data_IF_528584088130
#
_entry.id   IF_528584088130
#
_cell.length_a   1.000
_cell.length_b   1.000
_cell.length_c   1.000
_cell.angle_alpha   90.00
_cell.angle_beta   90.00
_cell.angle_gamma   90.00
#
_symmetry.space_group_name_H-M   'P 1'
#
loop_
_entity.id
_entity.type
_entity.pdbx_description
1 polymer ?
#
# COMPACT_ATOMS: atom_id res chain seq x y z
N UNK A 1 -7.24 37.58 13.49
CA UNK A 1 -6.40 38.02 12.34
C UNK A 1 -6.29 37.96 11.37
N UNK A 2 -7.35 38.59 10.26
CA UNK A 2 -7.88 38.57 8.70
C UNK A 2 -5.79 39.14 8.10
N UNK A 3 -5.15 37.99 7.13
CA UNK A 3 -4.46 38.63 6.32
C UNK A 3 -5.05 38.26 5.44
N UNK A 4 -5.41 39.61 4.32
CA UNK A 4 -5.88 39.67 2.65
C UNK A 4 -4.79 39.72 2.38
N UNK A 5 -4.68 39.19 1.26
CA UNK A 5 -3.92 39.10 0.23
C UNK A 5 -3.69 40.34 -1.31
N UNK A 6 -3.11 40.93 -1.70
CA UNK A 6 -3.42 42.06 -2.59
C UNK A 6 -3.75 41.26 -4.00
N UNK A 7 -4.79 41.69 -4.41
CA UNK A 7 -5.28 41.85 -6.18
C UNK A 7 -4.38 42.24 -7.02
N UNK A 8 -3.68 41.81 -7.07
CA UNK A 8 -2.84 42.88 -8.48
C UNK A 8 -1.56 42.95 -8.95
N UNK A 9 -1.63 40.90 -9.35
CA UNK A 9 -0.45 40.66 -10.30
C UNK A 9 -1.67 39.70 -11.27
N UNK A 10 -2.87 40.12 -11.92
CA UNK A 10 -3.79 39.19 -13.00
C UNK A 10 -3.79 40.36 -13.84
N UNK A 11 -3.37 41.88 -14.29
CA UNK A 11 -3.35 42.60 -15.06
C UNK A 11 -2.57 42.52 -16.02
N UNK A 12 -1.04 42.13 -15.94
CA UNK A 12 -0.32 42.23 -17.00
C UNK A 12 0.48 41.43 -18.07
N UNK A 13 -0.61 40.07 -17.84
CA UNK A 13 0.04 38.79 -18.58
C UNK A 13 -1.10 39.02 -19.80
N UNK A 14 -2.07 39.74 -19.84
CA UNK A 14 -3.13 39.99 -21.14
C UNK A 14 -2.24 40.89 -22.28
N UNK A 15 -1.67 41.87 -22.16
CA UNK A 15 -1.23 43.21 -22.99
C UNK A 15 0.00 42.49 -23.64
N UNK A 16 0.76 41.25 -23.78
CA UNK A 16 1.80 40.95 -24.93
C UNK A 16 1.16 39.87 -25.57
N UNK A 17 0.13 39.75 -26.54
CA UNK A 17 -0.65 38.91 -26.97
C UNK A 17 -1.11 39.32 -28.04
N UNK A 18 -1.04 40.75 -28.65
CA UNK A 18 -1.87 41.68 -29.41
C UNK A 18 -1.06 42.22 -30.50
N UNK A 19 0.82 41.78 -30.57
CA UNK A 19 1.49 42.91 -31.58
C UNK A 19 2.33 41.44 -32.45
N UNK A 20 1.75 40.78 -33.07
CA UNK A 20 2.15 39.99 -34.23
C UNK A 20 1.49 39.24 -35.22
N UNK A 21 0.59 39.93 -35.66
CA UNK A 21 -0.22 39.96 -37.25
C UNK A 21 -0.58 41.36 -37.90
N UNK A 22 0.55 41.74 -38.36
CA UNK A 22 0.61 42.17 -40.11
C UNK A 22 2.35 42.18 -40.31
N UNK A 23 2.47 42.02 -41.17
CA UNK A 23 3.01 42.21 -42.52
C UNK A 23 3.58 40.78 -43.27
N UNK A 24 3.06 40.77 -44.49
CA UNK A 24 3.56 40.64 -45.71
C UNK A 24 2.78 40.36 -47.00
N UNK A 25 2.17 41.52 -47.54
CA UNK A 25 1.85 41.12 -48.97
C UNK A 25 2.69 41.79 -49.88
N UNK A 26 2.40 41.31 -51.18
CA UNK A 26 3.45 41.91 -51.91
C UNK A 26 3.91 40.51 -52.76
N UNK A 27 3.46 40.27 -54.10
CA UNK A 27 3.46 40.28 -55.40
C UNK A 27 4.67 39.91 -55.93
N UNK A 28 5.08 39.22 -56.81
CA UNK A 28 4.43 39.49 -58.13
C UNK A 28 4.82 38.57 -58.99
N UNK A 29 4.06 38.15 -60.33
CA UNK A 29 4.71 37.27 -61.47
C UNK A 29 5.43 37.71 -62.51
N UNK A 30 6.13 37.16 -63.22
CA UNK A 30 6.73 36.84 -64.58
C UNK A 30 7.43 35.74 -64.95
N UNK A 31 6.71 35.68 -66.32
CA UNK A 31 7.65 35.25 -67.16
C UNK A 31 7.52 33.29 -67.46
N UNK A 32 7.11 32.98 -68.17
CA UNK A 32 7.63 32.13 -68.98
C UNK A 32 8.52 31.83 -69.57
N UNK A 33 9.15 30.58 -70.02
CA UNK A 33 9.60 30.10 -71.55
C UNK A 33 9.67 28.44 -71.30
N UNK A 34 9.05 28.18 -71.96
CA UNK A 34 9.15 26.55 -72.02
C UNK A 34 10.16 25.79 -73.48
N UNK A 35 11.06 25.14 -72.17
CA UNK A 35 12.01 25.12 -73.31
C UNK A 35 11.91 23.14 -73.19
N UNK A 36 11.62 22.65 -74.13
CA UNK A 36 11.09 21.27 -74.75
C UNK A 36 12.30 20.72 -75.30
N UNK A 37 13.00 20.01 -74.30
CA UNK A 37 14.04 18.82 -74.37
C UNK A 37 13.15 17.58 -74.30
N UNK A 38 14.09 16.53 -75.15
CA UNK A 38 13.07 15.27 -74.93
C UNK A 38 14.10 14.57 -73.77
N UNK A 39 13.11 14.18 -72.68
CA UNK A 39 12.89 13.12 -71.99
C UNK A 39 13.77 11.49 -72.19
N UNK A 40 14.86 11.72 -71.63
CA UNK A 40 14.99 9.98 -71.20
C UNK A 40 14.35 9.53 -70.47
N UNK A 41 14.15 8.20 -71.00
CA UNK A 41 13.58 7.76 -69.45
C UNK A 41 14.43 7.15 -68.77
N UNK A 42 14.77 7.73 -67.53
CA UNK A 42 15.41 7.15 -66.19
C UNK A 42 14.26 6.50 -65.50
N UNK A 43 14.24 5.15 -65.21
CA UNK A 43 14.13 4.30 -64.70
C UNK A 43 14.21 4.39 -62.98
N UNK A 44 13.68 5.21 -62.28
CA UNK A 44 14.39 5.33 -61.06
C UNK A 44 13.39 4.34 -60.16
N UNK A 45 14.21 3.76 -59.91
CA UNK A 45 13.74 2.07 -59.29
C UNK A 45 13.88 2.80 -57.55
N UNK A 46 12.38 3.25 -57.68
CA UNK A 46 12.13 3.33 -56.03
C UNK A 46 12.79 2.29 -55.04
N UNK A 47 13.77 2.85 -53.85
CA UNK A 47 13.97 1.94 -52.72
C UNK A 47 12.91 1.38 -52.25
N UNK A 48 12.71 0.21 -52.52
CA UNK A 48 11.20 -0.28 -51.33
C UNK A 48 11.70 -0.14 -49.66
N UNK A 49 10.90 1.10 -49.58
CA UNK A 49 11.21 1.33 -47.86
C UNK A 49 10.70 0.25 -46.98
N UNK A 50 11.27 -0.68 -46.38
CA UNK A 50 10.65 -1.49 -45.94
C UNK A 50 10.07 -0.42 -44.85
N UNK A 51 9.28 -0.27 -44.65
CA UNK A 51 8.42 0.54 -43.39
C UNK A 51 8.64 -0.52 -42.21
N UNK A 52 9.69 -0.77 -41.72
CA UNK A 52 9.98 -1.06 -40.31
C UNK A 52 9.29 -0.51 -39.46
N UNK A 53 7.91 -1.89 -39.19
CA UNK A 53 7.05 -1.30 -38.29
C UNK A 53 7.58 -1.66 -36.91
N UNK A 54 7.88 0.18 -36.63
CA UNK A 54 8.49 -0.20 -34.98
C UNK A 54 6.90 -0.22 -33.80
N UNK A 55 7.02 -1.73 -33.63
CA UNK A 55 5.97 -1.33 -32.76
C UNK A 55 6.74 -1.07 -31.31
N UNK A 56 5.85 -0.02 -31.28
CA UNK A 56 6.28 0.63 -29.72
C UNK A 56 5.94 -0.17 -28.86
N UNK A 57 6.99 -0.41 -27.71
CA UNK A 57 6.27 -0.88 -26.53
C UNK A 57 5.27 -0.29 -25.58
N UNK A 58 3.63 -0.31 -25.65
CA UNK A 58 3.08 0.30 -25.06
C UNK A 58 2.72 -0.28 -24.18
N UNK A 59 3.29 1.22 -22.64
CA UNK A 59 3.45 0.72 -21.29
C UNK A 59 2.11 0.98 -20.69
N UNK A 60 1.26 0.42 -19.84
CA UNK A 60 0.05 0.96 -18.74
C UNK A 60 0.75 2.51 -17.59
N UNK A 61 0.18 3.17 -18.22
CA UNK A 61 0.10 4.43 -17.10
C UNK A 61 0.64 3.89 -15.59
N UNK A 62 -0.12 3.08 -15.01
CA UNK A 62 0.25 2.19 -13.80
C UNK A 62 1.20 1.51 -13.28
N UNK A 63 1.88 0.86 -14.24
CA UNK A 63 3.34 0.50 -14.68
C UNK A 63 4.66 0.66 -14.09
N UNK A 64 4.55 2.33 -14.64
CA UNK A 64 5.67 3.73 -14.62
C UNK A 64 5.65 4.39 -14.25
N UNK A 65 4.52 4.65 -13.16
CA UNK A 65 4.01 6.17 -12.53
C UNK A 65 3.59 5.88 -11.06
N UNK A 66 3.99 6.41 -10.38
CA UNK A 66 3.68 6.03 -8.62
C UNK A 66 3.15 7.57 -8.68
N UNK A 67 2.16 7.72 -7.82
CA UNK A 67 1.62 9.02 -7.30
C UNK A 67 3.18 9.11 -5.77
N UNK A 68 3.40 10.52 -6.21
CA UNK A 68 4.32 11.01 -4.94
C UNK A 68 3.55 11.12 -3.33
N UNK A 69 4.10 10.87 -2.28
CA UNK A 69 4.06 10.63 -1.08
C UNK A 69 2.63 9.66 -0.05
N UNK A 70 2.39 8.94 -1.95
CA UNK A 70 1.84 7.88 -1.44
C UNK A 70 2.33 6.56 -0.98
N UNK A 71 1.83 6.11 0.42
CA UNK A 71 2.99 5.01 1.65
C UNK A 71 1.80 4.64 2.15
N UNK A 72 2.52 3.17 2.46
CA UNK A 72 1.81 2.41 3.75
C UNK A 72 2.11 3.02 4.51
N UNK A 73 1.27 2.49 5.80
CA UNK A 73 1.42 3.27 7.00
C UNK A 73 1.73 1.80 7.78
N UNK A 74 2.64 1.28 9.18
CA UNK A 74 2.78 1.02 9.67
C UNK A 74 1.47 1.02 11.21
N UNK A 75 0.83 -0.34 11.72
CA UNK A 75 -0.18 -0.15 12.93
C UNK A 75 0.49 -1.16 13.37
N UNK A 76 0.50 -1.07 14.63
CA UNK A 76 0.54 -2.09 16.19
C UNK A 76 -0.17 -1.92 16.78
N UNK A 77 -0.31 -3.21 17.87
CA UNK A 77 -1.09 -3.47 18.75
C UNK A 77 -0.69 -4.27 19.69
N UNK A 78 -0.83 -4.58 21.07
CA UNK A 78 -0.77 -5.37 22.07
C UNK A 78 -1.78 -6.20 21.90
N UNK A 79 -1.88 -7.83 22.02
CA UNK A 79 -3.51 -8.50 22.35
C UNK A 79 -2.92 -9.36 22.79
N UNK A 80 -4.34 -10.74 23.09
CA UNK A 80 -4.11 -11.66 24.12
C UNK A 80 -5.12 -12.31 22.72
N UNK A 81 -4.59 -13.50 22.89
CA UNK A 81 -4.89 -14.61 22.67
C UNK A 81 -5.67 -15.73 23.35
N UNK A 82 -6.67 -16.38 22.79
CA UNK A 82 -7.02 -17.34 24.29
C UNK A 82 -7.23 -18.30 23.77
N UNK A 83 -8.12 -19.93 24.36
CA UNK A 83 -7.98 -21.06 23.92
C UNK A 83 -7.03 -21.62 23.16
N UNK A 84 -6.06 -21.79 24.00
CA UNK A 84 -4.77 -22.65 23.52
C UNK A 84 -4.76 -23.94 24.16
N UNK A 85 -4.37 -24.95 23.78
CA UNK A 85 -4.50 -26.22 24.02
C UNK A 85 -2.98 -26.33 24.90
N UNK A 86 -2.69 -25.25 26.19
CA UNK A 86 -1.68 -25.60 26.80
C UNK A 86 -0.16 -25.39 26.32
N UNK A 87 -0.60 -24.91 25.45
CA UNK A 87 0.23 -24.23 24.41
C UNK A 87 1.06 -22.34 24.35
N UNK A 88 0.16 -21.82 25.36
CA UNK A 88 0.04 -20.62 25.68
C UNK A 88 0.95 -20.24 26.71
N UNK A 89 1.01 -18.75 27.49
CA UNK A 89 2.18 -18.26 28.33
C UNK A 89 1.88 -18.54 29.47
N UNK A 90 3.18 -19.06 30.64
CA UNK A 90 2.83 -19.35 31.84
C UNK A 90 3.17 -18.43 33.34
N UNK A 91 3.41 -17.39 32.06
CA UNK A 91 4.21 -16.12 33.43
C UNK A 91 4.37 -14.41 32.52
N UNK A 92 4.35 -14.05 33.37
CA UNK A 92 5.01 -12.49 32.54
C UNK A 92 3.48 -11.75 32.27
N UNK A 93 3.95 -10.73 30.88
CA UNK A 93 2.73 -9.58 30.55
C UNK A 93 1.33 -10.46 29.90
N UNK A 94 1.07 -12.03 29.93
CA UNK A 94 -0.15 -12.37 29.88
C UNK A 94 -1.03 -12.55 30.72
N UNK A 95 -0.34 -13.17 31.54
CA UNK A 95 -0.91 -13.03 32.96
C UNK A 95 -1.53 -11.37 33.75
N UNK A 96 -0.52 -11.21 33.71
CA UNK A 96 -0.89 -9.45 34.02
C UNK A 96 -2.35 -8.79 33.02
N UNK A 97 -2.31 -9.26 31.75
CA UNK A 97 -3.20 -8.69 30.78
C UNK A 97 -4.37 -9.29 31.34
N UNK A 98 -4.77 -10.66 31.27
CA UNK A 98 -5.80 -11.20 31.95
C UNK A 98 -6.19 -10.87 33.68
N UNK A 99 -4.78 -10.50 34.34
CA UNK A 99 -6.05 -10.08 35.56
C UNK A 99 -6.54 -8.68 35.16
N UNK A 100 -6.02 -7.89 34.42
CA UNK A 100 -6.42 -6.56 34.03
C UNK A 100 -7.52 -6.58 33.46
N UNK A 101 -7.72 -7.88 32.33
CA UNK A 101 -9.29 -7.72 32.22
C UNK A 101 -9.93 -8.19 32.73
N UNK A 102 -9.78 -9.18 33.67
CA UNK A 102 -10.56 -9.51 34.65
C UNK A 102 -11.18 -8.43 36.23
N UNK A 103 -10.46 -7.35 36.63
CA UNK A 103 -10.98 -6.52 37.06
C UNK A 103 -11.95 -5.47 36.23
N UNK A 104 -11.55 -5.23 34.73
CA UNK A 104 -12.44 -4.40 34.19
C UNK A 104 -14.22 -5.34 34.08
N UNK A 105 -13.83 -6.64 34.47
CA UNK A 105 -14.99 -7.36 34.33
C UNK A 105 -15.66 -7.23 35.77
N UNK A 106 -15.30 -6.74 37.02
CA UNK A 106 -15.81 -6.89 38.46
C UNK A 106 -14.96 -7.88 39.35
N UNK A 107 -14.11 -8.81 38.73
CA UNK A 107 -13.37 -10.26 38.55
C UNK A 107 -11.76 -9.64 39.86
N UNK A 108 -11.35 -9.35 40.86
CA UNK A 108 -10.20 -9.29 41.34
C UNK A 108 -9.62 -10.67 42.06
N UNK A 109 -8.56 -11.25 40.95
CA UNK A 109 -7.73 -11.90 41.09
C UNK A 109 -5.89 -11.83 41.45
N UNK A 110 -5.14 -12.02 42.49
CA UNK A 110 -4.01 -11.98 42.45
C UNK A 110 -3.44 -12.50 41.13
N UNK A 111 -2.56 -12.06 40.64
CA UNK A 111 -1.49 -12.65 39.40
C UNK A 111 -0.99 -14.02 40.00
N UNK A 112 -0.32 -13.94 41.25
CA UNK A 112 0.06 -14.88 41.50
C UNK A 112 -0.37 -16.29 41.79
N UNK A 113 -2.10 -16.17 41.82
CA UNK A 113 -2.96 -17.12 41.68
C UNK A 113 -3.26 -17.60 40.61
N UNK A 114 -3.22 -16.92 39.85
CA UNK A 114 -3.71 -17.32 38.18
C UNK A 114 -2.43 -18.21 37.59
N UNK A 115 -2.56 -19.40 37.22
CA UNK A 115 -1.84 -19.92 36.40
C UNK A 115 -2.76 -20.61 35.27
N UNK A 116 -2.21 -20.50 34.30
CA UNK A 116 -2.56 -20.67 33.02
C UNK A 116 -1.95 -20.75 31.83
N UNK A 117 -2.22 -21.93 31.02
CA UNK A 117 -1.48 -21.99 29.70
C UNK A 117 -2.40 -21.98 28.32
N UNK A 118 -3.35 -21.14 28.76
CA UNK A 118 -4.56 -20.99 27.52
C UNK A 118 -4.15 -19.92 26.76
N UNK A 119 -3.62 -18.97 27.31
CA UNK A 119 -3.62 -17.67 26.60
C UNK A 119 -1.79 -17.29 26.36
N UNK A 120 -2.05 -16.22 25.61
CA UNK A 120 -0.54 -15.55 25.18
C UNK A 120 -0.69 -14.26 25.01
N UNK A 121 0.42 -13.63 25.12
CA UNK A 121 0.39 -11.76 25.29
C UNK A 121 1.16 -12.01 23.44
N UNK A 122 0.31 -11.19 22.85
CA UNK A 122 0.87 -11.22 21.00
C UNK A 122 0.96 -9.86 20.67
N UNK A 123 1.96 -9.51 19.77
CA UNK A 123 2.20 -8.60 19.29
C UNK A 123 1.45 -8.62 17.88
N UNK A 124 0.47 -7.76 17.54
CA UNK A 124 -0.26 -7.54 16.03
C UNK A 124 -0.01 -6.58 15.09
N UNK A 125 0.84 -6.67 14.55
CA UNK A 125 0.86 -5.60 13.16
C UNK A 125 0.31 -5.73 11.99
N UNK A 126 -0.35 -4.63 11.05
CA UNK A 126 -0.83 -4.51 10.33
C UNK A 126 -0.46 -3.35 9.25
N UNK A 127 -0.36 -3.64 8.09
CA UNK A 127 0.00 -2.31 6.90
C UNK A 127 -1.30 -2.19 6.74
N UNK A 128 -1.31 -0.78 6.88
CA UNK A 128 -2.51 0.48 7.00
C UNK A 128 -2.28 0.95 5.05
N UNK A 129 -3.12 0.81 3.92
CA UNK A 129 -2.76 0.66 2.49
C UNK A 129 -3.36 2.24 2.42
N UNK A 130 -2.58 3.18 1.71
CA UNK A 130 -3.12 4.42 1.24
C UNK A 130 -4.77 4.35 0.54
N UNK A 131 -5.05 5.38 1.25
CA UNK A 131 -6.58 5.53 0.50
C UNK A 131 -7.87 4.49 1.45
N UNK A 132 -7.35 3.72 2.29
CA UNK A 132 -8.09 2.35 3.22
C UNK A 132 -8.92 3.35 3.70
N UNK A 133 -10.39 3.23 3.66
CA UNK A 133 -11.49 3.81 4.26
C UNK A 133 -12.56 2.55 5.58
N UNK A 134 -13.17 3.13 6.61
CA UNK A 134 -14.00 2.51 7.14
C UNK A 134 -14.62 1.85 6.44
N UNK A 135 -14.54 0.42 7.18
CA UNK A 135 -14.80 -0.83 6.47
C UNK A 135 -13.97 -1.65 5.69
N UNK A 136 -13.23 -0.89 5.35
CA UNK A 136 -12.36 -1.86 4.77
C UNK A 136 -11.43 -3.11 6.07
N UNK A 137 -11.44 -4.21 5.18
CA UNK A 137 -10.24 -5.35 5.72
C UNK A 137 -8.67 -5.88 5.78
N UNK A 138 -8.19 -5.39 6.58
CA UNK A 138 -6.99 -5.60 6.74
C UNK A 138 -6.23 -6.79 7.41
N UNK A 139 -5.28 -7.71 6.37
CA UNK A 139 -4.57 -8.59 6.77
C UNK A 139 -3.48 -8.02 8.72
N UNK A 140 -3.91 -8.98 9.08
CA UNK A 140 -2.37 -8.41 10.36
C UNK A 140 -1.87 -10.21 10.48
N UNK A 141 -0.79 -9.53 10.89
CA UNK A 141 0.62 -10.78 11.54
C UNK A 141 0.34 -10.48 12.71
N UNK A 142 0.30 -11.91 13.76
CA UNK A 142 -0.04 -11.71 15.02
C UNK A 142 1.62 -12.53 15.42
N UNK A 143 2.27 -11.80 16.84
CA UNK A 143 3.57 -12.77 16.76
C UNK A 143 3.45 -12.80 18.58
N UNK A 144 3.62 -13.62 19.64
CA UNK A 144 4.03 -13.94 20.53
C UNK A 144 4.87 -13.11 21.01
N UNK A 145 4.96 -12.61 22.44
CA UNK A 145 5.67 -11.67 22.88
C UNK A 145 5.94 -12.79 24.17
N UNK A 146 5.37 -13.34 24.92
CA UNK A 146 5.87 -14.40 25.67
C UNK A 146 6.41 -15.79 25.26
N UNK A 147 6.32 -16.80 26.48
CA UNK A 147 6.70 -18.02 26.19
C UNK A 147 6.34 -18.96 25.68
N UNK A 148 4.81 -18.40 25.19
CA UNK A 148 4.35 -19.25 23.98
C UNK A 148 4.96 -20.04 23.26
N UNK A 149 4.45 -21.29 23.70
CA UNK A 149 5.18 -22.22 22.08
C UNK A 149 4.08 -22.57 20.87
N UNK A 150 3.25 -22.24 21.13
CA UNK A 150 2.35 -22.29 19.50
C UNK A 150 0.97 -21.80 19.55
N UNK A 151 0.38 -20.59 18.92
CA UNK A 151 -0.50 -19.97 18.99
C UNK A 151 -1.74 -20.58 18.09
N UNK A 152 -1.74 -22.00 17.72
CA UNK A 152 -2.68 -22.88 16.96
C UNK A 152 -3.93 -22.84 17.59
N UNK A 153 -5.07 -22.74 17.15
CA UNK A 153 -6.30 -22.76 17.73
C UNK A 153 -6.70 -22.00 18.58
N UNK A 154 -5.46 -21.13 18.68
CA UNK A 154 -5.87 -19.48 19.21
C UNK A 154 -6.90 -18.71 19.06
N UNK A 155 -7.60 -18.21 19.45
CA UNK A 155 -8.59 -16.92 18.83
C UNK A 155 -8.07 -15.22 19.71
N UNK A 156 -7.56 -14.57 19.04
CA UNK A 156 -7.09 -13.22 19.08
C UNK A 156 -8.74 -12.40 19.27
N UNK A 157 -8.12 -12.05 20.88
CA UNK A 157 -9.15 -10.90 21.52
C UNK A 157 -9.06 -9.62 20.51
N UNK A 158 -9.82 -8.73 20.81
CA UNK A 158 -10.51 -7.36 20.30
C UNK A 158 -9.23 -6.46 20.70
N UNK A 159 -8.49 -6.23 20.03
CA UNK A 159 -6.98 -5.70 19.92
C UNK A 159 -7.03 -4.43 19.23
N UNK A 160 -6.91 -2.88 19.63
CA UNK A 160 -7.08 -1.88 18.96
C UNK A 160 -5.75 -1.73 18.34
N UNK A 161 -5.62 -1.75 16.80
CA UNK A 161 -3.68 -1.37 16.38
C UNK A 161 -3.64 0.12 16.13
N UNK A 162 -2.73 1.07 16.79
CA UNK A 162 -2.31 2.55 16.53
C UNK A 162 -1.44 2.53 15.21
N UNK A 163 -1.36 3.92 14.92
CA UNK A 163 -0.41 4.15 13.82
C UNK A 163 0.82 4.58 14.86
N UNK A 164 1.81 5.63 14.52
CA UNK A 164 3.10 6.37 15.26
C UNK A 164 2.63 7.54 15.59
N UNK A 165 1.24 7.92 15.53
CA UNK A 165 0.79 8.88 16.46
C UNK A 165 0.32 8.24 17.60
N UNK A 166 0.02 7.14 17.82
CA UNK A 166 -0.64 6.92 18.96
C UNK A 166 -2.40 6.67 18.72
N UNK A 167 -3.15 7.26 17.76
CA UNK A 167 -4.62 6.88 17.47
C UNK A 167 -4.82 5.61 17.02
N UNK A 168 -6.10 5.29 17.53
CA UNK A 168 -6.25 3.66 16.67
C UNK A 168 -7.15 4.03 15.19
N UNK A 169 -6.65 3.16 14.33
CA UNK A 169 -6.97 3.27 12.87
C UNK A 169 -7.64 1.77 12.58
N UNK A 170 -7.40 0.80 13.36
CA UNK A 170 -8.19 -0.40 12.95
C UNK A 170 -8.40 -1.28 14.46
N UNK A 171 -9.46 -2.48 14.25
CA UNK A 171 -9.38 -3.30 15.25
C UNK A 171 -9.40 -4.75 14.86
N UNK A 172 -8.17 -5.24 15.41
CA UNK A 172 -8.13 -7.01 15.21
C UNK A 172 -8.88 -7.80 16.13
N UNK A 173 -9.43 -8.65 15.77
CA UNK A 173 -9.96 -9.68 16.76
C UNK A 173 -10.29 -11.14 15.10
N UNK A 174 -10.20 -12.43 16.11
CA UNK A 174 -10.62 -13.25 14.95
C UNK A 174 -10.08 -14.95 15.13
N UNK A 175 -9.62 -15.86 14.96
CA UNK A 175 -9.41 -16.60 15.13
C UNK A 175 -7.56 -16.81 14.35
N UNK A 176 -7.13 -17.48 14.51
CA UNK A 176 -5.68 -17.46 14.09
C UNK A 176 -5.69 -18.81 13.02
N UNK A 177 -5.01 -18.32 12.16
CA UNK A 177 -4.30 -19.33 11.25
C UNK A 177 -2.65 -19.56 11.26
N UNK A 178 -2.24 -20.61 11.63
CA UNK A 178 -1.16 -20.82 11.47
C UNK A 178 -0.56 -21.45 10.00
N UNK A 179 0.21 -20.74 9.34
CA UNK A 179 1.20 -21.93 7.96
C UNK A 179 1.61 -22.97 8.63
N UNK A 180 1.51 -23.86 7.80
CA UNK A 180 1.99 -25.39 8.38
C UNK A 180 1.43 -26.38 8.21
N UNK A 181 1.56 -27.71 8.79
CA UNK A 181 0.81 -28.52 8.86
C UNK A 181 0.97 -29.54 9.64
N UNK A 182 1.01 -30.40 10.84
CA UNK A 182 1.73 -31.51 11.57
C UNK A 182 1.07 -32.61 11.22
N UNK A 183 2.33 -33.16 10.72
CA UNK A 183 1.94 -34.77 10.34
C UNK A 183 2.38 -35.62 11.50
N UNK A 184 1.39 -35.85 12.74
CA UNK A 184 2.00 -37.45 13.33
C UNK A 184 2.20 -38.50 12.82
N UNK A 185 2.97 -39.17 12.85
CA UNK A 185 3.32 -40.37 12.07
C UNK A 185 3.97 -41.06 13.69
N UNK A 186 3.51 -42.89 13.26
CA UNK A 186 3.20 -43.26 14.67
C UNK A 186 4.59 -43.70 15.37
N UNK A 187 5.59 -43.16 14.81
CA UNK A 187 7.20 -43.26 15.30
C UNK A 187 8.17 -41.88 15.50
N UNK A 188 6.95 -40.74 14.82
CA UNK A 188 8.21 -39.34 15.23
C UNK A 188 7.00 -38.46 15.16
N UNK A 189 7.15 -37.12 15.60
CA UNK A 189 6.67 -35.93 15.34
C UNK A 189 7.63 -34.73 14.30
N UNK A 190 7.60 -34.92 13.16
CA UNK A 190 7.91 -34.19 12.42
C UNK A 190 6.85 -32.97 12.58
N UNK A 191 7.31 -31.51 12.71
CA UNK A 191 6.70 -30.03 12.56
C UNK A 191 7.46 -29.53 11.29
N UNK A 192 6.87 -29.10 10.11
CA UNK A 192 7.28 -28.51 9.06
C UNK A 192 6.49 -26.84 9.25
N UNK A 193 7.51 -25.94 9.39
CA UNK A 193 7.20 -24.60 8.80
C UNK A 193 7.15 -24.59 7.69
#
# INVERSE_FOLDING_TARGET
MKCRAPLTRLVFLLALFGLIVSLSAGASADGLEIDTEPQEAVVVVEPLRETASFVQPTVRLKDIARFDGVRENQLTGLGLVVGLDGTGDTRGVAIRMVTNMLTRFGVDIDPADLRTRNVAAVMVTASLPPFARAGDTLDVTVSSIGDAKSLQGGFLLQTPLRGADNQVYAVAQGPLSIGGFNVRSRGGQSQTN
#
